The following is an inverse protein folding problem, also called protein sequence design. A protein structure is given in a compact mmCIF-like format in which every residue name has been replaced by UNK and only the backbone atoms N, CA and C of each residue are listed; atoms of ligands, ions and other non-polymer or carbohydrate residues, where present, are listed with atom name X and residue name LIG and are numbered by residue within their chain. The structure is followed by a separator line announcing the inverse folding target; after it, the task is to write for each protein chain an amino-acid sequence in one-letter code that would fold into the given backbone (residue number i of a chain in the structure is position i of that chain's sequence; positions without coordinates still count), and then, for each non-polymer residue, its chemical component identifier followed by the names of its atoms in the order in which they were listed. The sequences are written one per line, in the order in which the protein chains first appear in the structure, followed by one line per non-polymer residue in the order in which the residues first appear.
data_IF_577658581841
#
_entry.id   IF_577658581841
#
_cell.length_a   1.000
_cell.length_b   1.000
_cell.length_c   1.000
_cell.angle_alpha   90.00
_cell.angle_beta   90.00
_cell.angle_gamma   90.00
#
_symmetry.space_group_name_H-M   'P 1'
#
loop_
_entity.id
_entity.type
_entity.pdbx_description
1 polymer ?
#
# COMPACT_ATOMS: atom_id res chain seq x y z
N UNK A 1 -4.53 -14.77 -29.40
CA UNK A 1 -3.56 -15.05 -28.82
C UNK A 1 -3.51 -13.26 -28.52
N UNK A 2 -3.23 -12.49 -29.99
CA UNK A 2 -3.26 -11.21 -29.92
C UNK A 2 -4.43 -10.25 -29.10
N UNK A 3 -5.56 -10.35 -28.58
CA UNK A 3 -6.66 -9.81 -27.98
C UNK A 3 -5.77 -9.83 -26.59
N UNK A 4 -5.62 -11.00 -25.74
CA UNK A 4 -5.10 -11.18 -24.45
C UNK A 4 -3.69 -10.00 -24.14
N UNK A 5 -2.92 -10.15 -25.22
CA UNK A 5 -1.90 -9.14 -24.74
C UNK A 5 -2.06 -7.49 -25.03
N UNK A 6 -3.29 -7.43 -25.80
CA UNK A 6 -3.33 -5.76 -25.77
C UNK A 6 -4.51 -5.73 -24.72
N UNK A 7 -4.72 -6.55 -24.00
CA UNK A 7 -5.79 -6.32 -22.63
C UNK A 7 -4.69 -6.17 -21.49
N UNK A 8 -3.45 -7.11 -21.60
CA UNK A 8 -2.67 -6.73 -20.47
C UNK A 8 -2.09 -5.38 -20.21
N UNK A 9 -1.91 -4.72 -21.23
CA UNK A 9 -1.38 -3.56 -21.66
C UNK A 9 -1.79 -2.02 -21.31
N UNK A 10 -3.37 -2.33 -21.32
CA UNK A 10 -4.45 -1.25 -21.13
C UNK A 10 -3.90 -0.79 -19.82
N UNK A 11 -3.83 0.63 -19.92
CA UNK A 11 -3.97 1.77 -19.02
C UNK A 11 -5.07 2.40 -18.73
N UNK A 12 -5.64 2.82 -17.78
CA UNK A 12 -6.73 4.32 -17.98
C UNK A 12 -6.01 5.57 -18.20
N UNK A 13 -6.62 6.44 -19.15
CA UNK A 13 -5.91 7.95 -18.90
C UNK A 13 -6.24 8.63 -17.84
N UNK A 14 -5.74 9.45 -17.54
CA UNK A 14 -6.05 10.26 -16.17
C UNK A 14 -6.83 11.20 -16.35
N UNK A 15 -7.55 11.62 -17.53
CA UNK A 15 -8.98 12.43 -17.75
C UNK A 15 -10.22 11.40 -16.98
N UNK A 16 -9.86 10.04 -17.76
CA UNK A 16 -11.16 9.40 -17.21
C UNK A 16 -11.24 9.14 -15.50
N UNK A 17 -9.74 8.84 -14.47
CA UNK A 17 -9.43 9.14 -13.26
C UNK A 17 -10.43 10.31 -13.10
N UNK A 18 -10.28 11.42 -13.52
CA UNK A 18 -10.76 12.70 -13.17
C UNK A 18 -12.65 12.66 -12.77
N UNK A 19 -12.63 11.88 -13.95
CA UNK A 19 -14.55 12.13 -14.26
C UNK A 19 -14.55 11.05 -13.26
N UNK A 20 -14.37 10.02 -13.23
CA UNK A 20 -14.28 9.21 -11.74
C UNK A 20 -14.20 9.57 -10.02
N UNK A 21 -13.40 10.29 -10.38
CA UNK A 21 -13.41 11.29 -8.51
C UNK A 21 -14.89 12.02 -8.72
N UNK A 22 -15.22 12.27 -9.73
CA UNK A 22 -16.47 13.58 -10.07
C UNK A 22 -17.92 12.80 -9.94
N UNK A 23 -17.56 11.27 -10.29
CA UNK A 23 -18.76 10.76 -10.20
C UNK A 23 -18.94 9.76 -9.03
N UNK A 24 -18.47 8.96 -8.14
CA UNK A 24 -17.92 8.60 -6.86
C UNK A 24 -19.15 8.87 -6.57
N UNK A 25 -19.68 7.78 -4.94
CA UNK A 25 -20.84 8.12 -4.91
C UNK A 25 -20.13 9.38 -3.02
N UNK A 26 -20.84 9.88 -3.05
CA UNK A 26 -20.17 11.03 -2.09
C UNK A 26 -20.42 10.61 -0.72
N UNK A 27 -19.47 9.41 -0.41
CA UNK A 27 -19.46 9.60 1.44
C UNK A 27 -19.00 10.83 2.22
N UNK A 28 -20.04 10.99 3.66
CA UNK A 28 -19.61 11.48 4.77
C UNK A 28 -18.32 11.72 5.33
N UNK A 29 -17.46 12.02 5.21
CA UNK A 29 -16.10 12.34 5.65
C UNK A 29 -16.01 12.32 6.50
N UNK A 30 -16.17 11.09 7.80
CA UNK A 30 -16.07 11.38 9.59
C UNK A 30 -14.40 10.40 9.89
N UNK A 31 -13.83 10.00 9.21
CA UNK A 31 -12.61 9.51 9.42
C UNK A 31 -11.76 10.57 9.76
N UNK A 32 -11.73 10.71 10.45
CA UNK A 32 -10.12 11.65 11.91
C UNK A 32 -8.99 11.21 11.05
N UNK A 33 -8.14 11.61 11.17
CA UNK A 33 -6.55 11.02 10.92
C UNK A 33 -6.18 10.02 12.19
N UNK A 34 -6.81 9.67 13.38
CA UNK A 34 -6.56 8.85 14.00
C UNK A 34 -6.79 7.47 14.49
N UNK A 35 -8.20 7.46 13.04
CA UNK A 35 -9.03 6.44 13.13
C UNK A 35 -8.52 5.90 11.51
N UNK A 36 -7.74 6.18 10.95
CA UNK A 36 -7.14 5.82 9.51
C UNK A 36 -5.85 5.61 10.06
N UNK A 37 -4.89 6.35 11.36
CA UNK A 37 -3.64 5.42 11.75
C UNK A 37 -4.31 3.90 12.44
N UNK A 38 -5.21 3.84 13.22
CA UNK A 38 -5.85 2.88 14.13
C UNK A 38 -5.95 1.58 12.60
N UNK A 39 -6.68 1.80 11.76
CA UNK A 39 -7.01 0.90 10.60
C UNK A 39 -5.65 0.82 9.84
N UNK A 40 -4.93 1.48 9.00
CA UNK A 40 -3.69 1.02 8.92
C UNK A 40 -2.83 0.57 9.95
N UNK A 41 -2.49 0.73 10.89
CA UNK A 41 -1.92 -0.31 12.11
C UNK A 41 -2.58 -1.28 12.22
N UNK A 42 -3.85 -1.71 12.44
CA UNK A 42 -4.47 -3.09 12.32
C UNK A 42 -4.19 -4.12 11.19
N UNK A 43 -4.06 -3.32 10.16
CA UNK A 43 -4.04 -4.04 8.69
C UNK A 43 -2.56 -4.38 8.83
N UNK A 44 -1.47 -3.88 9.87
CA UNK A 44 -0.16 -3.95 9.17
C UNK A 44 0.11 -5.51 9.92
N UNK A 45 -0.12 -4.99 11.82
CA UNK A 45 0.35 -5.93 12.83
C UNK A 45 -0.73 -7.49 13.03
N UNK A 46 -0.13 -8.87 12.40
CA UNK A 46 -0.81 -9.36 12.35
C UNK A 46 0.64 -10.91 12.16
N UNK A 47 -0.04 -11.76 11.97
CA UNK A 47 0.88 -12.99 12.67
C UNK A 47 2.57 -13.04 12.27
N UNK A 48 3.01 -11.76 11.42
CA UNK A 48 4.36 -11.84 11.25
C UNK A 48 4.75 -11.86 12.15
N UNK A 49 4.13 -10.51 13.39
CA UNK A 49 5.18 -10.27 14.16
C UNK A 49 5.03 -11.84 15.52
N UNK A 50 4.31 -11.48 15.90
CA UNK A 50 4.11 -12.68 16.83
C UNK A 50 4.65 -14.42 16.92
N UNK A 51 4.71 -14.81 15.07
CA UNK A 51 4.87 -16.21 14.87
C UNK A 51 6.20 -15.79 13.89
N UNK A 52 6.56 -14.99 12.92
CA UNK A 52 7.63 -15.39 11.63
C UNK A 52 8.55 -14.55 12.38
N UNK A 53 8.57 -13.61 13.71
CA UNK A 53 9.95 -13.21 14.50
C UNK A 53 10.67 -14.25 14.96
N UNK A 54 9.80 -14.89 15.77
CA UNK A 54 10.56 -15.76 17.01
C UNK A 54 10.98 -17.05 15.42
N UNK A 55 10.81 -17.61 14.66
CA UNK A 55 10.79 -18.08 13.73
C UNK A 55 12.66 -17.66 12.93
N UNK A 56 12.56 -16.47 12.71
CA UNK A 56 13.39 -15.49 11.60
C UNK A 56 14.72 -15.58 13.08
N UNK A 57 14.36 -15.38 14.36
CA UNK A 57 15.11 -15.25 15.46
C UNK A 57 15.95 -16.82 15.47
N UNK A 58 15.23 -18.08 15.63
CA UNK A 58 15.65 -19.13 15.24
C UNK A 58 16.57 -19.78 15.06
N UNK A 59 15.74 -19.46 13.26
CA UNK A 59 16.18 -20.22 12.08
C UNK A 59 17.49 -19.03 11.53
N UNK A 60 17.09 -18.28 11.59
CA UNK A 60 18.23 -17.01 10.39
C UNK A 60 19.00 -16.36 11.39
N UNK A 61 17.99 -15.64 12.09
CA UNK A 61 19.51 -14.33 12.49
C UNK A 61 19.73 -14.52 14.23
N UNK A 62 19.32 -15.38 14.88
CA UNK A 62 19.65 -15.65 16.55
C UNK A 62 19.33 -14.45 17.06
N UNK A 63 19.71 -14.07 17.84
CA UNK A 63 19.65 -12.91 18.93
C UNK A 63 20.40 -11.24 17.80
N UNK A 64 20.62 -10.89 16.67
CA UNK A 64 20.72 -10.47 15.54
C UNK A 64 19.38 -9.81 14.82
N UNK A 65 18.52 -10.71 15.35
CA UNK A 65 17.00 -10.77 14.39
C UNK A 65 16.61 -9.11 14.49
N UNK A 66 17.19 -8.11 16.27
CA UNK A 66 16.66 -6.81 15.77
C UNK A 66 17.32 -5.61 15.25
N UNK A 67 18.61 -6.24 14.25
CA UNK A 67 19.05 -5.41 13.36
C UNK A 67 18.57 -5.40 11.96
N UNK A 68 18.10 -7.20 12.23
CA UNK A 68 17.61 -7.15 10.19
C UNK A 68 16.17 -6.59 10.68
N UNK A 69 15.22 -5.84 11.68
CA UNK A 69 13.98 -5.44 11.90
C UNK A 69 14.29 -4.36 11.67
N UNK A 70 15.31 -3.33 12.20
CA UNK A 70 15.69 -1.84 12.38
C UNK A 70 16.15 -1.57 10.98
N UNK A 71 16.19 -2.57 10.04
CA UNK A 71 16.74 -2.25 8.52
C UNK A 71 15.32 -1.85 7.71
N UNK A 72 15.11 -4.04 7.87
CA UNK A 72 13.50 -4.07 7.46
C UNK A 72 12.55 -2.14 7.16
N UNK A 73 12.62 -1.88 9.03
CA UNK A 73 12.06 -0.47 9.20
C UNK A 73 12.35 0.55 8.11
N UNK A 74 13.53 0.67 7.99
CA UNK A 74 13.89 1.86 7.14
C UNK A 74 13.41 1.65 5.85
N UNK A 75 13.51 0.75 5.00
CA UNK A 75 13.35 0.24 4.08
C UNK A 75 11.62 0.58 3.88
N UNK A 76 10.94 -0.31 4.60
CA UNK A 76 9.35 -0.01 4.85
C UNK A 76 8.93 1.64 5.02
N UNK A 77 9.88 2.70 5.47
CA UNK A 77 10.12 4.31 5.75
C UNK A 77 9.76 4.66 3.96
N UNK A 78 10.50 4.20 3.81
CA UNK A 78 11.11 5.04 2.64
C UNK A 78 9.69 4.27 1.62
N UNK A 79 9.38 2.98 1.27
CA UNK A 79 8.33 2.90 0.52
C UNK A 79 6.62 3.38 0.95
N UNK A 80 7.02 3.56 2.52
CA UNK A 80 5.52 4.34 2.66
C UNK A 80 5.85 5.66 2.02
N UNK A 81 6.77 6.22 2.15
CA UNK A 81 6.65 7.70 1.59
C UNK A 81 6.65 7.81 0.35
N UNK A 82 7.30 7.08 -0.14
CA UNK A 82 6.68 6.76 -2.06
C UNK A 82 5.09 6.50 -2.07
N UNK A 83 4.73 5.89 -1.34
CA UNK A 83 2.88 5.33 -1.38
C UNK A 83 2.50 7.26 -1.03
N UNK A 84 2.61 7.57 0.07
CA UNK A 84 2.10 8.72 0.74
C UNK A 84 2.59 9.69 -0.54
N UNK A 85 3.39 10.17 -1.16
CA UNK A 85 3.16 11.09 -2.30
C UNK A 85 2.34 10.83 -3.83
N UNK A 86 2.54 9.05 -4.11
CA UNK A 86 1.15 8.66 -4.47
C UNK A 86 -0.34 9.07 -4.41
N UNK A 87 -0.59 8.65 -3.38
CA UNK A 87 -1.62 9.10 -2.36
C UNK A 87 -2.09 10.35 -2.31
N UNK A 88 -0.93 11.37 -2.35
CA UNK A 88 -0.99 12.48 -2.07
C UNK A 88 -1.26 13.27 -3.63
N UNK A 89 -0.84 12.57 -4.53
CA UNK A 89 -1.40 13.21 -5.83
C UNK A 89 -2.47 12.81 -6.54
N UNK A 90 -3.24 11.34 -6.33
CA UNK A 90 -3.97 10.48 -6.94
C UNK A 90 -5.09 10.66 -5.53
N UNK A 91 -5.76 11.34 -5.01
CA UNK A 91 -6.94 10.93 -4.17
C UNK A 91 -8.01 10.18 -4.31
N UNK A 92 -7.90 9.12 -5.46
CA UNK A 92 -8.77 7.68 -5.79
C UNK A 92 -8.76 6.99 -4.60
N UNK A 93 -9.82 6.14 -3.87
CA UNK A 93 -10.56 5.17 -3.38
C UNK A 93 -9.60 3.74 -4.31
N UNK A 94 -8.29 3.27 -3.58
CA UNK A 94 -7.48 2.61 -4.58
C UNK A 94 -6.08 2.31 -3.57
N UNK A 95 -5.83 1.07 -4.54
CA UNK A 95 -4.43 0.52 -3.65
C UNK A 95 -3.40 0.51 -5.08
N UNK A 96 -2.49 0.13 -5.00
CA UNK A 96 -0.87 -0.35 -5.54
C UNK A 96 -1.79 -0.41 -7.14
N UNK A 97 -2.69 -1.12 -7.64
CA UNK A 97 -3.14 -1.11 -9.12
C UNK A 97 -3.91 -0.05 -9.42
N UNK A 98 -4.09 0.83 -9.07
CA UNK A 98 -5.00 2.23 -9.28
C UNK A 98 -3.83 3.53 -9.54
N UNK A 99 -2.85 2.85 -8.67
CA UNK A 99 -1.61 3.98 -9.43
C UNK A 99 -0.30 3.60 -10.53
N UNK A 100 -0.48 2.01 -10.77
CA UNK A 100 0.17 1.29 -11.65
C UNK A 100 -0.43 1.90 -13.68
N UNK A 101 -1.72 1.50 -13.02
CA UNK A 101 -2.66 1.52 -13.96
C UNK A 101 -3.50 2.83 -14.77
N UNK A 102 -2.59 4.13 -13.80
CA UNK A 102 -3.06 5.49 -14.21
C UNK A 102 -1.14 5.97 -14.88
N UNK A 103 -1.40 6.25 -16.32
CA UNK A 103 -0.71 6.90 -17.19
C UNK A 103 -1.32 6.41 -18.45
#
# INVERSE_FOLDING_TARGET
MKILFKQLIRRKPMVTLQVEIDTQIEFKRTLTWWQLLAIGLGAIIGDGIFVLSGQAASIYAGPSVIVSFILTGIIALFSALSFSELGAMMPLAGSVYTYTYAG
#
